data_IF_321601291007
#
_entry.id   IF_321601291007
#
_cell.length_a   1.000
_cell.length_b   1.000
_cell.length_c   1.000
_cell.angle_alpha   90.00
_cell.angle_beta   90.00
_cell.angle_gamma   90.00
#
_symmetry.space_group_name_H-M   'P 1'
#
loop_
_entity.id
_entity.type
_entity.pdbx_description
1 polymer ?
#
# COMPACT_ATOMS: atom_id res chain seq x y z
N UNK A 1 -6.42 -14.46 -28.77
CA UNK A 1 -7.37 -14.60 -27.22
C UNK A 1 -6.11 -14.89 -26.23
N UNK A 2 -6.21 -14.06 -25.67
CA UNK A 2 -5.22 -14.53 -23.94
C UNK A 2 -5.52 -15.76 -23.56
N UNK A 3 -5.07 -16.45 -23.07
CA UNK A 3 -5.18 -17.78 -22.47
C UNK A 3 -5.46 -17.19 -21.06
N UNK A 4 -7.06 -17.14 -20.64
CA UNK A 4 -7.44 -16.76 -19.52
C UNK A 4 -6.00 -16.88 -17.95
N UNK A 5 -5.38 -18.17 -18.09
CA UNK A 5 -4.66 -18.51 -17.18
C UNK A 5 -3.47 -17.10 -17.25
N UNK A 6 -2.44 -17.08 -18.29
CA UNK A 6 -1.40 -16.01 -18.23
C UNK A 6 -1.86 -14.70 -17.98
N UNK A 7 -3.63 -14.13 -18.09
CA UNK A 7 -4.31 -13.22 -17.71
C UNK A 7 -4.35 -13.54 -16.01
N UNK A 8 -4.87 -14.43 -15.42
CA UNK A 8 -4.60 -13.86 -14.18
C UNK A 8 -3.35 -14.40 -14.00
N UNK A 9 -1.82 -14.72 -14.21
CA UNK A 9 -0.97 -14.90 -13.68
C UNK A 9 -0.21 -13.43 -13.57
N UNK A 10 -0.50 -12.52 -14.90
CA UNK A 10 -0.13 -11.18 -15.06
C UNK A 10 -0.84 -10.55 -14.06
N UNK A 11 -2.24 -10.17 -13.50
CA UNK A 11 -2.77 -9.88 -12.25
C UNK A 11 -2.33 -10.27 -11.48
N UNK A 12 -2.12 -11.33 -10.39
CA UNK A 12 -1.06 -12.17 -9.56
C UNK A 12 0.10 -11.55 -9.59
N UNK A 13 0.66 -11.60 -10.52
CA UNK A 13 2.11 -10.73 -10.32
C UNK A 13 2.66 -8.99 -9.73
N UNK A 14 1.29 -8.54 -10.69
CA UNK A 14 1.33 -7.10 -10.85
C UNK A 14 0.63 -6.35 -9.66
N UNK A 15 -0.63 -7.06 -9.29
CA UNK A 15 -1.09 -6.27 -8.32
C UNK A 15 -1.33 -7.25 -6.82
N UNK A 16 -0.84 -8.22 -6.65
CA UNK A 16 -0.28 -8.84 -5.47
C UNK A 16 0.66 -9.00 -4.97
N UNK A 17 1.66 -9.20 -6.37
CA UNK A 17 3.37 -8.54 -6.26
C UNK A 17 3.50 -7.01 -6.05
N UNK A 18 4.83 -7.28 -7.27
CA UNK A 18 4.97 -5.46 -7.63
C UNK A 18 5.45 -5.89 -9.22
N UNK A 19 5.16 -6.64 -9.99
CA UNK A 19 5.75 -6.91 -10.77
C UNK A 19 6.90 -8.21 -11.13
N UNK A 20 7.03 -8.91 -11.91
CA UNK A 20 8.29 -10.10 -12.17
C UNK A 20 9.42 -9.39 -12.56
N UNK A 21 10.43 -10.12 -11.47
CA UNK A 21 12.12 -10.10 -11.95
C UNK A 21 12.23 -10.79 -13.14
N UNK A 22 13.64 -10.55 -13.72
CA UNK A 22 13.78 -11.74 -15.09
C UNK A 22 13.27 -13.05 -14.70
N UNK A 23 12.79 -13.72 -15.79
CA UNK A 23 12.46 -15.12 -15.85
C UNK A 23 11.37 -15.66 -14.86
N UNK A 24 11.09 -14.68 -13.80
CA UNK A 24 9.64 -15.16 -13.04
C UNK A 24 8.42 -15.47 -13.29
N UNK A 25 8.22 -14.54 -14.05
CA UNK A 25 6.72 -15.04 -14.52
C UNK A 25 6.51 -16.16 -16.13
N UNK A 26 7.47 -16.26 -16.55
CA UNK A 26 7.67 -17.64 -17.73
C UNK A 26 7.80 -18.76 -16.12
N UNK A 27 8.53 -18.97 -15.24
CA UNK A 27 8.41 -19.91 -14.38
C UNK A 27 6.66 -20.02 -13.63
N UNK A 28 6.10 -18.63 -13.79
CA UNK A 28 4.72 -19.04 -12.59
C UNK A 28 4.03 -19.75 -14.27
N UNK A 29 4.01 -19.09 -15.15
CA UNK A 29 3.62 -19.58 -16.13
C UNK A 29 3.69 -21.64 -17.00
N UNK A 30 4.40 -21.92 -16.30
CA UNK A 30 5.01 -23.09 -16.87
C UNK A 30 4.12 -23.84 -15.58
N UNK A 31 4.42 -23.70 -14.06
CA UNK A 31 3.60 -23.79 -12.96
C UNK A 31 2.31 -23.96 -12.61
N UNK A 32 1.84 -22.77 -13.33
CA UNK A 32 0.10 -22.55 -13.27
C UNK A 32 -0.24 -21.61 -12.52
N UNK A 33 -1.09 -20.93 -12.38
CA UNK A 33 -1.68 -20.24 -11.50
C UNK A 33 -1.87 -20.33 -9.94
N UNK A 34 -2.16 -21.30 -9.71
CA UNK A 34 -2.74 -22.18 -8.51
C UNK A 34 -1.27 -22.52 -7.88
N UNK A 35 -0.18 -22.73 -7.94
CA UNK A 35 0.98 -22.72 -7.82
C UNK A 35 1.60 -21.53 -7.35
N UNK A 36 1.43 -20.77 -8.23
CA UNK A 36 2.00 -19.67 -8.13
C UNK A 36 1.14 -18.55 -6.93
N UNK A 37 0.01 -18.52 -6.89
CA UNK A 37 -0.02 -17.75 -6.09
C UNK A 37 -0.31 -18.52 -4.84
N UNK A 38 0.12 -19.76 -4.22
CA UNK A 38 0.21 -20.24 -2.90
C UNK A 38 1.56 -19.48 -2.91
N UNK A 39 2.79 -19.85 -3.74
CA UNK A 39 3.67 -19.15 -3.35
C UNK A 39 3.59 -17.67 -3.30
N UNK A 40 3.17 -16.71 -3.90
CA UNK A 40 3.60 -15.44 -3.99
C UNK A 40 2.69 -15.08 -2.45
N UNK A 41 1.58 -15.75 -2.33
CA UNK A 41 0.90 -15.59 -0.21
C UNK A 41 1.42 -15.94 0.69
N UNK A 42 2.19 -17.45 0.71
CA UNK A 42 2.84 -17.92 1.28
C UNK A 42 4.53 -17.31 1.68
N UNK A 43 4.87 -16.01 1.55
CA UNK A 43 6.26 -15.44 1.80
C UNK A 43 6.89 -15.21 2.88
N UNK A 44 5.62 -16.10 4.10
CA UNK A 44 5.58 -15.54 5.32
C UNK A 44 6.17 -13.71 5.74
N UNK A 45 6.04 -13.32 6.78
CA UNK A 45 6.41 -12.27 7.56
C UNK A 45 8.26 -12.22 7.31
N UNK A 46 9.11 -10.78 6.62
CA UNK A 46 9.92 -10.70 6.45
C UNK A 46 10.47 -10.66 7.89
N UNK A 47 11.91 -11.03 7.98
CA UNK A 47 12.58 -10.52 9.15
C UNK A 47 13.91 -9.73 8.90
N UNK A 48 13.65 -8.59 8.88
CA UNK A 48 15.02 -7.73 8.51
C UNK A 48 16.38 -7.41 9.34
N UNK A 49 16.05 -7.91 10.95
CA UNK A 49 16.56 -7.63 12.42
C UNK A 49 16.52 -6.42 12.61
N UNK A 50 17.73 -5.77 13.37
CA UNK A 50 17.61 -4.53 13.36
C UNK A 50 17.59 -3.20 12.58
N UNK A 51 16.93 -3.01 11.39
CA UNK A 51 16.54 -2.06 10.56
C UNK A 51 17.19 -0.49 11.17
N UNK A 52 16.60 -0.11 12.08
CA UNK A 52 16.30 0.85 12.46
C UNK A 52 17.93 1.83 12.91
N UNK A 53 18.56 1.16 13.63
CA UNK A 53 20.60 1.50 13.40
C UNK A 53 20.57 1.11 11.96
N UNK A 54 20.12 0.28 10.95
CA UNK A 54 21.39 0.06 9.97
C UNK A 54 20.97 1.13 9.08
N UNK A 55 20.09 1.39 9.16
CA UNK A 55 19.78 2.88 8.25
C UNK A 55 19.74 3.92 8.62
N UNK A 56 20.13 4.34 10.20
CA UNK A 56 20.29 5.43 10.93
C UNK A 56 19.35 5.97 11.84
N UNK A 57 18.38 4.92 11.84
CA UNK A 57 16.96 6.30 12.35
C UNK A 57 16.94 5.66 13.61
N UNK A 58 17.29 6.73 13.93
CA UNK A 58 17.46 7.37 15.86
C UNK A 58 16.36 8.45 16.27
N UNK A 59 16.66 8.36 17.69
CA UNK A 59 16.37 9.48 18.63
C UNK A 59 16.91 10.82 18.71
N UNK A 60 16.37 11.79 17.76
CA UNK A 60 17.54 13.00 17.47
C UNK A 60 17.06 13.78 18.96
N UNK A 61 16.33 13.14 19.89
CA UNK A 61 16.40 13.86 21.53
C UNK A 61 14.96 15.46 20.61
N UNK A 62 14.59 16.03 21.55
CA UNK A 62 14.14 16.86 21.62
C UNK A 62 14.67 18.08 20.15
N UNK A 63 13.64 19.04 19.12
CA UNK A 63 13.99 19.65 18.56
C UNK A 63 14.25 20.95 19.39
N UNK A 64 15.68 21.73 18.90
CA UNK A 64 16.36 22.68 19.02
C UNK A 64 15.21 24.37 18.93
N UNK A 65 15.60 24.77 19.62
CA UNK A 65 14.59 26.30 19.77
C UNK A 65 15.09 27.10 18.40
N UNK A 66 13.62 27.47 17.72
CA UNK A 66 14.30 28.17 16.57
C UNK A 66 15.19 29.12 16.62
N UNK A 67 15.87 30.01 15.33
CA UNK A 67 17.19 31.02 15.35
C UNK A 67 18.18 29.94 15.58
N UNK A 68 18.17 29.24 16.39
CA UNK A 68 19.64 28.22 17.17
C UNK A 68 20.35 27.58 16.13
N UNK A 69 21.60 27.81 16.38
CA UNK A 69 22.86 26.70 15.40
C UNK A 69 22.36 25.48 15.18
N UNK A 70 22.07 25.08 16.42
CA UNK A 70 21.71 23.27 16.18
C UNK A 70 20.70 23.27 15.45
N UNK A 71 19.84 24.22 15.15
CA UNK A 71 18.26 23.92 14.14
C UNK A 71 18.87 23.00 12.52
N UNK A 72 19.66 23.85 12.36
CA UNK A 72 20.36 23.53 10.57
C UNK A 72 20.78 21.91 10.81
N UNK A 73 21.37 21.37 11.92
CA UNK A 73 22.17 20.38 12.04
C UNK A 73 20.88 19.51 11.74
N UNK A 74 19.98 19.46 13.00
CA UNK A 74 19.31 18.83 13.59
C UNK A 74 18.21 18.58 12.00
N UNK A 75 17.64 19.37 11.53
CA UNK A 75 16.98 19.79 10.35
C UNK A 75 17.46 18.13 9.04
N UNK A 76 18.91 18.69 8.88
CA UNK A 76 19.52 18.18 8.16
C UNK A 76 19.67 16.19 8.51
N UNK A 77 19.63 16.42 9.47
CA UNK A 77 20.23 15.03 10.23
C UNK A 77 18.58 14.18 9.75
N UNK A 78 16.92 15.06 10.19
CA UNK A 78 15.72 14.51 10.42
C UNK A 78 15.67 14.08 8.45
N UNK A 79 16.28 14.63 7.32
CA UNK A 79 15.65 14.65 6.33
C UNK A 79 16.58 13.94 5.86
N UNK A 80 17.64 12.83 6.41
CA UNK A 80 18.77 11.93 6.36
C UNK A 80 17.67 11.13 6.42
N UNK A 81 16.88 10.68 7.77
CA UNK A 81 16.28 9.77 8.51
C UNK A 81 15.34 9.42 7.52
N UNK A 82 14.61 10.47 7.17
CA UNK A 82 13.31 10.50 6.23
C UNK A 82 14.12 9.86 4.70
N UNK A 83 15.27 10.06 4.14
CA UNK A 83 15.81 9.85 2.93
C UNK A 83 15.87 8.26 3.25
N UNK A 84 16.89 7.78 3.89
CA UNK A 84 17.22 6.55 3.97
C UNK A 84 15.87 5.44 4.82
N UNK A 85 14.68 5.97 5.39
CA UNK A 85 13.93 4.95 5.55
C UNK A 85 13.10 4.67 4.31
N UNK A 86 13.14 6.09 3.32
CA UNK A 86 11.84 5.96 1.96
C UNK A 86 12.77 4.95 0.89
N UNK A 87 13.79 5.11 0.82
CA UNK A 87 14.84 4.31 -0.25
C UNK A 87 14.62 2.66 -0.01
N UNK A 88 15.33 2.50 1.70
CA UNK A 88 15.49 1.18 2.18
C UNK A 88 13.97 0.30 2.32
N UNK A 89 12.41 1.12 2.09
CA UNK A 89 11.33 0.69 1.90
C UNK A 89 10.93 0.43 0.71
N UNK A 90 11.86 1.20 -0.75
CA UNK A 90 11.28 1.00 -2.22
C UNK A 90 12.15 -0.63 -2.14
N UNK A 91 13.61 -0.54 -1.48
CA UNK A 91 14.52 -1.71 -2.12
C UNK A 91 13.95 -3.03 -1.35
N UNK A 92 13.15 -2.46 -0.12
CA UNK A 92 12.14 -4.12 0.10
C UNK A 92 11.74 -4.76 -1.04
N UNK A 93 11.04 -3.59 -1.04
CA UNK A 93 9.60 -3.64 -2.76
C UNK A 93 10.08 -4.31 -3.83
N UNK A 94 11.97 -4.01 -4.21
CA UNK A 94 12.04 -4.50 -5.29
C UNK A 94 12.86 -5.75 -5.56
N UNK A 95 13.77 -5.68 -4.15
CA UNK A 95 14.62 -6.61 -3.58
C UNK A 95 13.83 -8.55 -3.40
N UNK A 96 12.82 -8.02 -2.85
CA UNK A 96 12.06 -9.38 -2.61
C UNK A 96 11.76 -10.55 -3.70
N UNK A 97 11.86 -11.51 -3.63
CA UNK A 97 11.29 -12.69 -4.23
C UNK A 97 10.01 -12.79 -4.55
N UNK A 98 9.29 -12.80 -3.25
CA UNK A 98 7.72 -12.49 -3.33
C UNK A 98 7.21 -11.37 -2.39
N UNK A 99 6.89 -10.30 -3.08
CA UNK A 99 7.16 -9.06 -2.10
C UNK A 99 5.46 -8.92 -1.53
N UNK A 100 4.78 -9.83 -1.34
CA UNK A 100 3.23 -9.70 -1.11
C UNK A 100 3.33 -9.19 0.23
N UNK A 101 3.95 -9.09 1.15
CA UNK A 101 3.58 -8.77 2.61
C UNK A 101 3.96 -7.27 2.53
N UNK A 102 4.98 -6.49 1.57
CA UNK A 102 5.29 -5.69 1.40
C UNK A 102 3.94 -4.71 0.52
N UNK A 103 3.86 -5.47 -0.31
CA UNK A 103 2.16 -5.38 -0.97
C UNK A 103 1.20 -5.15 -0.11
N UNK A 104 0.95 -5.67 0.55
CA UNK A 104 0.04 -5.15 1.69
C UNK A 104 0.20 -4.28 2.80
N UNK A 105 1.78 -4.17 2.82
CA UNK A 105 2.15 -2.98 4.04
C UNK A 105 1.65 -1.91 3.41
N UNK A 106 1.80 -1.32 2.03
CA UNK A 106 1.84 -0.10 1.12
C UNK A 106 0.34 -0.29 1.01
N UNK A 107 -0.55 -1.09 0.60
CA UNK A 107 -2.07 -0.83 1.08
C UNK A 107 -2.49 -0.26 2.43
N UNK A 108 -2.09 -0.77 3.82
CA UNK A 108 -2.33 -0.47 4.89
C UNK A 108 -2.29 1.11 5.11
N UNK A 109 -0.32 1.11 4.51
CA UNK A 109 -0.26 2.53 5.00
C UNK A 109 -1.27 3.75 4.23
N UNK A 110 -2.02 3.38 2.85
CA UNK A 110 -2.93 3.82 2.67
C UNK A 110 -4.09 3.96 3.01
N UNK A 111 -4.40 2.68 3.55
CA UNK A 111 -5.75 2.84 4.44
C UNK A 111 -5.68 3.04 6.22
N UNK A 112 -4.52 3.44 6.57
CA UNK A 112 -4.25 3.80 8.13
C UNK A 112 -3.55 5.07 7.13
N UNK A 113 -4.15 5.81 6.56
CA UNK A 113 -3.03 6.79 6.13
C UNK A 113 -2.34 8.26 6.90
N UNK A 114 -0.98 8.22 7.44
CA UNK A 114 -0.25 8.97 8.10
C UNK A 114 0.72 9.25 7.55
N UNK A 115 0.51 10.63 7.53
CA UNK A 115 1.60 11.71 6.45
C UNK A 115 2.74 12.62 7.77
N UNK A 116 3.98 12.15 7.31
CA UNK A 116 5.32 12.80 7.40
C UNK A 116 5.01 14.26 7.19
N UNK A 117 3.66 14.81 6.17
CA UNK A 117 3.87 16.41 5.99
C UNK A 117 3.58 17.09 7.74
N UNK A 118 3.03 16.32 8.49
CA UNK A 118 2.29 17.09 9.57
C UNK A 118 2.84 16.35 10.63
N UNK A 119 3.58 14.50 10.67
CA UNK A 119 4.21 14.35 11.88
C UNK A 119 5.29 14.59 12.28
N UNK A 120 6.18 15.03 10.71
CA UNK A 120 7.56 15.63 10.85
C UNK A 120 8.53 14.75 11.97
N UNK A 121 8.62 13.72 11.96
CA UNK A 121 9.35 12.69 12.40
C UNK A 121 9.54 11.75 12.26
N UNK A 122 10.60 10.91 11.89
CA UNK A 122 11.21 9.85 10.71
C UNK A 122 11.26 8.85 12.01
N UNK A 123 11.38 8.59 13.10
CA UNK A 123 11.30 7.35 13.85
C UNK A 123 9.86 7.15 14.10
N UNK A 124 8.87 7.71 14.17
CA UNK A 124 7.10 7.45 14.40
C UNK A 124 6.80 6.81 13.29
N UNK A 125 7.62 7.69 12.40
CA UNK A 125 7.10 7.36 10.49
C UNK A 125 7.26 5.66 10.54
N UNK A 126 8.61 5.80 10.71
CA UNK A 126 9.88 4.16 11.09
C UNK A 126 8.80 3.08 11.69
N UNK A 127 8.09 3.46 13.17
CA UNK A 127 6.92 2.66 13.26
C UNK A 127 6.29 2.35 12.94
N UNK A 128 5.64 3.49 12.50
CA UNK A 128 4.24 3.29 11.89
C UNK A 128 4.12 1.98 10.90
N UNK A 129 5.40 2.29 9.88
CA UNK A 129 5.31 1.31 9.14
C UNK A 129 5.50 -0.48 9.05
N UNK A 130 6.80 -0.23 10.19
CA UNK A 130 7.06 -1.20 10.84
C UNK A 130 5.96 -2.29 11.57
N UNK A 131 5.21 -1.12 12.45
CA UNK A 131 3.57 -1.61 12.84
C UNK A 131 2.73 -2.25 12.01
N UNK A 132 2.76 -1.54 10.81
CA UNK A 132 1.56 -2.07 10.10
C UNK A 132 2.12 -3.36 8.74
N UNK A 133 3.44 -3.44 8.60
CA UNK A 133 4.41 -4.88 8.44
C UNK A 133 3.96 -5.80 9.41
N UNK A 134 4.21 -5.41 10.99
CA UNK A 134 4.19 -6.79 11.48
C UNK A 134 2.56 -7.37 11.42
N UNK A 135 1.54 -6.73 11.64
CA UNK A 135 0.06 -7.27 11.13
C UNK A 135 -0.77 -7.35 9.31
N UNK A 136 0.68 -6.96 8.52
CA UNK A 136 0.38 -7.08 7.15
C UNK A 136 -0.84 -8.04 6.49
N UNK A 137 -0.50 -9.01 7.29
CA UNK A 137 -1.22 -10.39 6.51
C UNK A 137 -2.04 -11.29 8.03
N UNK A 138 -2.05 -10.47 8.82
CA UNK A 138 -2.46 -11.02 10.45
C UNK A 138 -3.59 -10.73 10.87
N UNK A 139 -4.27 -10.87 12.00
CA UNK A 139 -5.20 -10.33 12.66
C UNK A 139 -5.60 -8.90 12.22
N UNK A 140 -6.94 -8.65 11.66
CA UNK A 140 -7.52 -7.00 11.96
C UNK A 140 -7.55 -6.42 13.13
N UNK A 141 -8.36 -7.09 13.74
CA UNK A 141 -8.69 -6.79 15.20
C UNK A 141 -7.52 -6.29 15.98
N UNK A 142 -6.13 -7.51 15.59
CA UNK A 142 -5.04 -6.77 16.68
C UNK A 142 -4.49 -5.94 15.83
N UNK A 143 -4.23 -5.39 14.72
CA UNK A 143 -3.99 -4.60 13.86
C UNK A 143 -4.73 -2.84 13.77
N UNK A 144 -6.00 -3.08 14.60
CA UNK A 144 -6.87 -2.22 14.92
C UNK A 144 -6.54 -1.73 16.69
N UNK A 145 -6.11 -2.75 17.54
CA UNK A 145 -5.81 -2.47 18.96
C UNK A 145 -4.15 -1.62 18.86
N UNK A 146 -3.54 -2.09 18.03
CA UNK A 146 -2.15 -1.67 18.07
C UNK A 146 -1.85 -0.15 17.13
N UNK A 147 -2.84 -0.14 16.30
CA UNK A 147 -2.94 1.11 15.37
C UNK A 147 -3.59 2.22 16.08
N UNK A 148 -4.40 2.13 16.56
CA UNK A 148 -5.45 3.22 18.04
C UNK A 148 -4.40 4.11 18.79
N UNK A 149 -2.94 2.91 18.77
CA UNK A 149 -1.92 3.46 19.82
C UNK A 149 -0.84 3.93 19.17
N UNK A 150 -1.42 4.04 17.97
CA UNK A 150 0.36 4.63 16.96
C UNK A 150 0.50 6.06 17.27
N UNK A 151 1.94 6.38 17.75
CA UNK A 151 2.25 7.46 18.01
C UNK A 151 2.28 8.77 16.70
N UNK A 152 2.80 8.17 15.38
CA UNK A 152 2.22 8.72 14.43
C UNK A 152 1.06 9.01 13.80
N UNK A 153 0.30 7.88 13.92
CA UNK A 153 -1.29 8.23 13.95
C UNK A 153 -2.40 9.09 14.51
N UNK A 154 -1.92 8.79 16.09
CA UNK A 154 -2.39 9.81 16.94
C UNK A 154 -1.98 11.33 16.60
N UNK A 155 -0.65 11.76 16.62
CA UNK A 155 -0.50 13.16 16.06
C UNK A 155 -0.81 13.47 14.49
N UNK A 156 -1.11 12.69 13.84
CA UNK A 156 -1.78 13.07 12.66
C UNK A 156 -3.18 13.64 12.55
N UNK A 157 -3.55 12.59 13.89
CA UNK A 157 -5.27 13.08 13.97
C UNK A 157 -5.49 14.00 14.73
N UNK A 158 -4.51 14.35 15.51
CA UNK A 158 -4.68 15.67 16.98
C UNK A 158 -5.21 15.18 17.90
N UNK A 159 -4.74 13.44 18.25
CA UNK A 159 -5.37 12.75 19.35
C UNK A 159 -4.79 13.28 20.49
N UNK A 160 -3.19 13.52 20.20
CA UNK A 160 -2.84 14.03 21.74
C UNK A 160 -3.34 15.40 22.14
N UNK A 161 -4.36 16.19 21.24
CA UNK A 161 -5.05 17.17 21.97
C UNK A 161 -5.97 17.05 22.74
N UNK A 162 -6.62 16.07 22.47
CA UNK A 162 -8.26 15.52 22.85
C UNK A 162 -7.85 15.31 24.21
N UNK A 163 -9.12 15.58 25.19
CA UNK A 163 -9.01 15.89 26.76
C UNK A 163 -10.77 15.59 27.11
N UNK A 164 -11.37 15.13 28.07
CA UNK A 164 -11.91 15.47 28.69
C UNK A 164 -13.19 16.33 28.89
N UNK A 165 -12.37 17.09 28.93
CA UNK A 165 -12.86 19.06 28.85
C UNK A 165 -13.40 19.43 27.49
N UNK A 166 -12.15 19.03 26.36
CA UNK A 166 -12.12 19.31 25.38
C UNK A 166 -12.06 18.35 24.27
N UNK A 167 -12.62 17.40 24.13
CA UNK A 167 -13.01 16.18 23.31
C UNK A 167 -12.75 17.26 21.98
N UNK A 168 -11.82 16.04 21.14
CA UNK A 168 -11.28 15.88 20.20
C UNK A 168 -11.79 14.88 19.12
N UNK A 169 -12.74 15.16 18.36
CA UNK A 169 -13.18 13.62 17.52
C UNK A 169 -12.50 13.73 16.56
N UNK A 170 -11.79 14.20 15.93
CA UNK A 170 -10.62 13.34 14.32
C UNK A 170 -10.22 12.28 14.62
N UNK A 171 -9.55 11.81 15.51
CA UNK A 171 -8.98 10.56 16.23
C UNK A 171 -10.14 9.41 16.06
N UNK A 172 -11.43 9.77 16.30
CA UNK A 172 -12.33 8.57 16.33
C UNK A 172 -13.35 8.66 15.24
N UNK A 173 -13.67 10.16 15.07
CA UNK A 173 -14.37 10.04 13.53
C UNK A 173 -13.66 9.22 12.29
N UNK A 174 -12.11 9.38 12.31
CA UNK A 174 -11.62 8.62 11.08
C UNK A 174 -11.41 6.80 11.79
N UNK A 175 -11.21 6.72 12.79
CA UNK A 175 -11.61 5.00 13.75
C UNK A 175 -12.43 4.26 12.83
N UNK A 176 -14.27 4.96 13.23
CA UNK A 176 -14.95 4.70 12.47
C UNK A 176 -15.42 4.95 10.82
N UNK A 177 -15.19 5.95 10.32
CA UNK A 177 -15.34 6.31 8.69
C UNK A 177 -14.44 5.55 7.66
N UNK A 178 -13.01 6.02 7.82
CA UNK A 178 -12.04 5.61 7.30
C UNK A 178 -11.00 4.33 7.40
N UNK A 179 -11.53 3.18 8.50
CA UNK A 179 -10.38 2.63 9.52
C UNK A 179 -11.45 1.60 9.41
N UNK A 180 -12.42 1.78 9.92
CA UNK A 180 -13.22 0.73 10.40
C UNK A 180 -14.98 -0.01 9.48
N UNK A 181 -15.60 1.10 9.51
CA UNK A 181 -16.95 0.75 9.66
C UNK A 181 -17.33 0.80 8.11
N UNK A 182 -17.12 2.47 7.61
CA UNK A 182 -17.42 3.38 6.40
C UNK A 182 -18.18 4.36 6.80
N UNK A 183 -18.74 4.95 5.53
CA UNK A 183 -19.55 6.06 6.31
C UNK A 183 -21.32 5.45 6.17
N UNK A 184 -22.18 6.14 6.87
CA UNK A 184 -23.35 6.08 7.15
C UNK A 184 -23.41 4.32 8.34
N UNK A 185 -22.55 3.97 9.20
CA UNK A 185 -23.12 3.01 10.02
C UNK A 185 -22.52 3.42 11.37
N UNK A 186 -22.20 4.69 11.81
CA UNK A 186 -22.59 5.58 13.15
C UNK A 186 -22.90 6.52 12.83
N UNK A 187 -23.61 7.31 14.15
CA UNK A 187 -23.78 8.36 14.39
C UNK A 187 -22.62 8.98 14.75
N UNK A 188 -23.47 10.29 14.57
CA UNK A 188 -22.54 11.97 15.39
C UNK A 188 -22.59 11.31 17.08
N UNK A 189 -23.34 11.13 18.04
CA UNK A 189 -23.34 10.84 18.83
C UNK A 189 -22.18 9.50 19.42
N UNK A 190 -22.20 8.63 18.18
CA UNK A 190 -21.31 7.46 18.84
C UNK A 190 -19.86 7.87 18.62
N UNK A 191 -19.48 8.92 17.34
CA UNK A 191 -18.08 9.62 17.47
C UNK A 191 -17.99 10.42 18.75
N UNK A 192 -18.59 11.29 19.40
CA UNK A 192 -18.45 12.20 20.52
C UNK A 192 -18.13 10.99 21.87
N UNK A 193 -19.22 10.14 21.61
CA UNK A 193 -19.11 9.34 22.59
C UNK A 193 -17.87 8.04 23.05
N UNK A 194 -17.28 8.00 21.73
CA UNK A 194 -15.67 7.31 21.38
C UNK A 194 -14.72 9.04 21.58
N UNK A 195 -14.90 9.68 21.26
CA UNK A 195 -13.42 10.56 21.51
C UNK A 195 -13.45 10.97 23.16
N UNK A 196 -14.26 10.80 23.39
CA UNK A 196 -14.59 10.60 25.51
C UNK A 196 -13.58 9.59 25.55
N UNK A 197 -13.63 8.45 25.21
CA UNK A 197 -12.57 6.99 25.38
C UNK A 197 -11.49 7.20 25.35
N UNK A 198 -11.56 8.11 24.04
CA UNK A 198 -9.45 8.17 23.27
C UNK A 198 -9.45 9.33 24.01
N UNK A 199 -9.87 9.96 25.12
CA UNK A 199 -9.41 11.38 25.67
C UNK A 199 -7.90 11.17 26.61
N UNK A 200 -7.39 11.75 26.67
CA UNK A 200 -5.89 11.72 27.03
C UNK A 200 -4.60 10.94 26.81
N UNK A 201 -4.83 10.54 25.61
CA UNK A 201 -3.60 10.16 25.37
C UNK A 201 -2.50 11.23 24.80
N UNK A 202 -1.26 11.06 24.78
CA UNK A 202 0.09 11.97 25.07
C UNK A 202 1.11 10.95 24.03
N UNK A 203 1.68 11.57 23.33
CA UNK A 203 2.72 11.37 22.33
C UNK A 203 4.13 12.04 22.66
N UNK A 204 5.11 11.42 23.12
CA UNK A 204 6.42 11.49 23.46
C UNK A 204 6.85 12.08 21.70
N UNK A 205 7.26 13.44 20.99
CA UNK A 205 7.88 13.37 20.17
C UNK A 205 8.62 12.88 19.29
N UNK A 206 9.69 13.43 19.78
CA UNK A 206 10.95 12.39 19.77
C UNK A 206 11.69 10.72 19.68
N UNK A 207 10.56 10.36 20.72
CA UNK A 207 10.70 9.24 21.02
C UNK A 207 9.38 7.83 20.28
N UNK A 208 8.48 9.03 20.52
CA UNK A 208 7.54 7.95 20.09
C UNK A 208 6.37 7.41 21.05
N UNK A 209 6.92 7.55 22.34
CA UNK A 209 6.40 7.07 23.50
C UNK A 209 4.77 7.40 23.75
N UNK A 210 3.54 6.56 23.83
CA UNK A 210 2.35 6.88 23.97
C UNK A 210 2.37 6.84 25.67
N UNK A 211 1.69 7.68 25.40
CA UNK A 211 1.09 7.37 27.47
C UNK A 211 -0.44 7.77 27.13
N UNK A 212 -1.04 7.33 28.48
CA UNK A 212 -2.70 7.66 29.15
C UNK A 212 -2.69 9.08 29.94
N UNK A 213 -2.99 9.85 29.97
CA UNK A 213 -3.06 10.99 31.43
C UNK A 213 -4.05 11.09 32.22
N UNK A 214 -4.14 10.62 33.76
CA UNK A 214 -5.73 10.49 33.86
C UNK A 214 -6.20 11.61 34.16
N UNK A 215 -5.47 12.76 34.45
CA UNK A 215 -6.21 14.07 34.82
C UNK A 215 -6.77 14.35 33.43
N UNK A 216 -6.54 14.08 32.36
CA UNK A 216 -7.19 14.59 30.86
C UNK A 216 -7.73 13.56 30.11
N UNK A 217 -8.46 12.26 30.73
CA UNK A 217 -9.03 11.03 30.76
C UNK A 217 -10.35 10.72 30.97
N UNK A 218 -11.51 10.77 30.10
CA UNK A 218 -12.71 10.57 31.07
C UNK A 218 -12.52 9.31 31.55
N UNK A 219 -13.39 9.11 32.66
CA UNK A 219 -13.51 8.24 33.10
C UNK A 219 -15.01 7.15 33.99
N UNK A 220 -15.57 7.56 32.88
CA UNK A 220 -16.92 7.02 33.04
C UNK A 220 -17.22 6.04 31.75
N UNK A 221 -18.08 5.60 31.79
CA UNK A 221 -18.99 4.60 30.53
C UNK A 221 -19.13 5.42 29.53
N UNK A 222 -19.23 4.96 28.40
CA UNK A 222 -19.53 5.64 27.14
C UNK A 222 -20.13 4.56 26.24
N UNK A 223 -21.84 5.03 25.74
CA UNK A 223 -22.58 4.49 25.04
C UNK A 223 -22.08 4.60 23.92
N UNK A 224 -21.57 3.35 22.75
CA UNK A 224 -21.30 3.24 21.83
C UNK A 224 -21.63 1.99 20.51
N UNK A 225 -22.38 2.58 19.68
CA UNK A 225 -23.50 1.67 19.12
C UNK A 225 -23.90 0.90 19.30
N UNK A 226 -24.85 1.39 20.56
CA UNK A 226 -25.84 1.04 21.60
C UNK A 226 -25.19 0.02 22.64
N UNK A 227 -23.96 0.00 22.99
CA UNK A 227 -23.20 -0.86 23.94
C UNK A 227 -22.36 0.24 24.79
N UNK A 228 -22.52 -0.01 25.87
CA UNK A 228 -22.31 0.72 27.49
C UNK A 228 -21.11 0.56 27.80
N UNK A 229 -20.15 0.85 28.07
CA UNK A 229 -18.71 -0.26 28.77
C UNK A 229 -17.84 1.02 28.86
N UNK A 230 -17.07 0.81 30.07
CA UNK A 230 -15.74 1.38 29.88
C UNK A 230 -14.93 1.37 29.07
N UNK A 231 -14.88 1.82 28.22
CA UNK A 231 -14.06 1.20 26.61
C UNK A 231 -12.79 1.94 26.67
N UNK A 232 -11.61 1.25 26.57
CA UNK A 232 -10.30 1.90 26.18
C UNK A 232 -9.74 1.84 25.10
N UNK A 233 -9.06 2.59 24.87
CA UNK A 233 -8.37 2.68 22.99
C UNK A 233 -8.41 1.20 22.62
N UNK A 234 -7.64 0.47 22.81
CA UNK A 234 -7.76 -0.86 22.10
C UNK A 234 -8.86 -1.66 22.21
N UNK A 235 -9.37 -1.56 23.33
CA UNK A 235 -10.80 -1.99 23.51
C UNK A 235 -11.93 -2.01 22.90
N UNK A 236 -12.03 -0.80 22.60
CA UNK A 236 -12.77 0.53 21.14
C UNK A 236 -12.46 0.06 20.41
N UNK A 237 -10.90 -0.08 20.00
CA UNK A 237 -10.86 -0.07 18.02
C UNK A 237 -11.02 -1.93 17.96
N UNK A 238 -10.82 -2.68 19.04
CA UNK A 238 -11.35 -4.33 18.41
C UNK A 238 -12.63 -4.70 18.67
N UNK A 239 -14.00 -4.02 19.49
CA UNK A 239 -14.98 -4.02 19.58
C UNK A 239 -15.66 -3.01 17.99
N UNK A 240 -14.82 -2.12 18.05
CA UNK A 240 -15.68 -1.43 16.14
C UNK A 240 -15.16 -2.94 14.84
N UNK A 241 -14.04 -3.18 15.18
CA UNK A 241 -13.52 -4.29 14.22
C UNK A 241 -14.42 -5.56 14.24
N UNK A 242 -14.92 -5.95 14.87
CA UNK A 242 -15.98 -7.26 15.11
C UNK A 242 -17.18 -6.55 14.79
N UNK A 243 -17.74 -5.92 14.47
CA UNK A 243 -18.87 -5.22 13.86
C UNK A 243 -18.88 -5.80 12.43
N UNK A 244 -20.55 -6.06 12.16
CA UNK A 244 -21.12 -6.74 10.72
C UNK A 244 -20.43 -5.60 9.38
N UNK A 245 -20.58 -4.03 10.31
CA UNK A 245 -20.04 -3.15 8.91
C UNK A 245 -18.58 -3.47 9.00
N UNK A 246 -17.62 -3.29 9.49
CA UNK A 246 -16.38 -3.76 9.20
C UNK A 246 -15.84 -5.36 8.92
N UNK A 247 -16.63 -6.08 9.14
CA UNK A 247 -16.67 -7.66 7.76
C UNK A 247 -16.97 -6.90 6.38
N UNK A 248 -18.17 -5.60 6.24
CA UNK A 248 -18.18 -5.46 4.77
C UNK A 248 -17.16 -4.60 3.91
N UNK A 249 -17.20 -3.66 5.58
CA UNK A 249 -15.80 -2.56 4.80
C UNK A 249 -14.70 -2.74 4.16
N UNK A 250 -14.04 -3.59 5.27
CA UNK A 250 -12.65 -4.17 4.83
C UNK A 250 -12.23 -5.01 3.45
N UNK A 251 -12.71 -6.16 3.52
CA UNK A 251 -12.99 -6.43 2.38
C UNK A 251 -13.26 -5.73 0.73
N UNK A 252 -14.27 -4.66 0.84
CA UNK A 252 -14.81 -3.88 -0.17
C UNK A 252 -13.62 -3.07 -0.28
N UNK A 253 -12.71 -2.65 0.62
CA UNK A 253 -11.53 -2.26 0.26
C UNK A 253 -10.18 -2.81 -0.11
N UNK A 254 -10.04 -3.94 -0.28
CA UNK A 254 -9.10 -4.88 -0.25
C UNK A 254 -9.64 -5.21 -1.53
N UNK A 255 -10.77 -5.40 -2.09
CA UNK A 255 -11.59 -5.69 -3.50
C UNK A 255 -11.18 -4.15 -4.17
N UNK A 256 -11.42 -2.92 -4.31
CA UNK A 256 -10.99 -1.94 -4.24
C UNK A 256 -9.34 -1.46 -5.22
N UNK A 257 -8.55 -2.16 -4.27
CA UNK A 257 -7.12 -2.14 -4.32
C UNK A 257 -6.45 -3.07 -5.05
N UNK A 258 -7.47 -4.55 -5.13
CA UNK A 258 -6.42 -5.82 -5.65
C UNK A 258 -7.26 -6.54 -6.72
N UNK A 259 -8.45 -5.87 -6.98
CA UNK A 259 -8.92 -6.51 -7.83
C UNK A 259 -9.67 -5.09 -9.17
N UNK A 260 -10.27 -4.44 -8.68
CA UNK A 260 -10.58 -3.05 -9.38
C UNK A 260 -11.21 -2.58 -8.93
N UNK A 261 -11.02 -1.05 -8.76
CA UNK A 261 -12.20 0.21 -8.23
C UNK A 261 -13.30 0.18 -8.75
N UNK A 262 -13.12 -0.38 -10.28
CA UNK A 262 -14.99 -0.67 -10.72
C UNK A 262 -16.15 -1.67 -10.03
N UNK A 263 -15.13 -2.41 -9.75
CA UNK A 263 -15.68 -4.11 -8.92
C UNK A 263 -16.09 -3.77 -7.19
N UNK A 264 -15.26 -2.64 -6.76
CA UNK A 264 -15.56 -2.29 -5.45
C UNK A 264 -17.10 -1.98 -5.17
N UNK A 265 -17.85 -1.78 -6.26
CA UNK A 265 -19.42 -1.34 -5.99
C UNK A 265 -19.80 -3.30 -6.37
N UNK A 266 -19.31 -3.46 -5.10
CA UNK A 266 -19.68 -5.10 -5.21
C UNK A 266 -21.29 -5.48 -5.24
N UNK A 267 -21.81 -5.85 -6.73
CA UNK A 267 -23.03 -6.10 -7.07
C UNK A 267 -23.38 -7.16 -6.62
N UNK A 268 -24.16 -7.34 -5.08
CA UNK A 268 -24.75 -8.64 -4.91
C UNK A 268 -25.76 -9.27 -5.70
N UNK A 269 -25.67 -9.87 -6.48
CA UNK A 269 -26.94 -10.59 -7.70
C UNK A 269 -28.25 -10.72 -6.50
N UNK A 270 -29.12 -10.09 -6.54
CA UNK A 270 -30.90 -10.16 -6.38
C UNK A 270 -31.29 -11.01 -5.85
N UNK A 271 -30.97 -12.49 -7.10
CA UNK A 271 -31.19 -13.53 -6.02
C UNK A 271 -30.14 -14.53 -5.33
N UNK A 272 -31.02 -14.71 -3.97
CA UNK A 272 -29.84 -15.72 -3.64
C UNK A 272 -29.11 -16.55 -3.51
N UNK A 273 -29.49 -17.62 -4.31
CA UNK A 273 -28.43 -18.77 -4.80
C UNK A 273 -27.30 -18.01 -5.98
N UNK A 274 -27.25 -17.13 -5.90
CA UNK A 274 -26.23 -16.57 -6.84
C UNK A 274 -25.09 -15.80 -6.03
N UNK A 275 -26.18 -15.18 -4.99
CA UNK A 275 -25.36 -14.11 -3.71
C UNK A 275 -24.09 -15.21 -3.36
N UNK A 276 -24.41 -16.41 -2.86
CA UNK A 276 -23.52 -17.33 -2.53
C UNK A 276 -22.48 -17.94 -2.94
N UNK A 277 -22.70 -17.56 -4.25
CA UNK A 277 -21.53 -17.97 -4.75
C UNK A 277 -20.70 -16.50 -5.81
N UNK A 278 -21.03 -15.55 -5.37
CA UNK A 278 -20.11 -14.08 -5.88
C UNK A 278 -19.20 -14.46 -5.13
N UNK A 279 -17.96 -13.74 -5.49
CA UNK A 279 -17.01 -13.26 -5.31
C UNK A 279 -17.06 -12.19 -3.86
N UNK A 280 -17.76 -11.33 -3.88
CA UNK A 280 -18.37 -10.62 -2.87
C UNK A 280 -17.95 -11.22 -1.55
N UNK A 281 -19.64 -12.84 -1.77
CA UNK A 281 -19.74 -13.38 -0.51
C UNK A 281 -19.04 -14.08 -0.02
N UNK A 282 -18.14 -14.45 -0.98
CA UNK A 282 -16.61 -15.11 -0.63
C UNK A 282 -15.67 -14.87 -0.02
N UNK A 283 -15.20 -13.52 -0.51
CA UNK A 283 -13.96 -12.51 0.36
C UNK A 283 -14.53 -11.86 1.53
N UNK A 284 -15.67 -11.90 1.76
CA UNK A 284 -16.34 -11.18 3.35
C UNK A 284 -16.64 -12.19 3.96
N UNK A 285 -17.25 -13.52 3.44
CA UNK A 285 -17.40 -14.48 4.74
C UNK A 285 -15.74 -15.37 5.01
N UNK A 286 -14.73 -15.09 3.78
CA UNK A 286 -13.48 -14.82 4.23
C UNK A 286 -13.02 -13.93 5.53
N UNK A 287 -13.06 -13.19 5.82
CA UNK A 287 -13.07 -12.54 6.53
C UNK A 287 -14.35 -11.70 7.94
N UNK A 288 -14.38 -13.32 7.89
CA UNK A 288 -15.75 -13.06 9.33
C UNK A 288 -14.93 -13.25 10.34
N UNK A 289 -13.63 -13.47 10.34
CA UNK A 289 -12.57 -14.23 11.96
C UNK A 289 -11.73 -12.99 11.49
N UNK A 290 -11.87 -11.79 10.75
CA UNK A 290 -10.81 -10.72 10.54
C UNK A 290 -9.46 -11.02 10.39
N UNK A 291 -8.89 -12.24 9.80
CA UNK A 291 -8.04 -12.72 8.96
C UNK A 291 -7.93 -12.09 8.23
N UNK A 292 -6.36 -11.84 7.83
CA UNK A 292 -5.94 -10.88 6.67
C UNK A 292 -6.32 -12.11 5.44
N UNK A 293 -5.22 -12.99 6.06
CA UNK A 293 -4.46 -14.08 4.76
C UNK A 293 -5.45 -14.94 4.51
N UNK A 294 -6.18 -15.20 4.69
CA UNK A 294 -7.60 -16.28 4.37
C UNK A 294 -8.77 -15.23 3.78
N UNK A 295 -8.68 -14.07 3.79
CA UNK A 295 -9.59 -12.77 2.70
C UNK A 295 -8.83 -13.08 1.44
N UNK A 296 -7.32 -12.93 1.42
CA UNK A 296 -6.39 -12.69 0.38
C UNK A 296 -6.50 -14.19 -0.57
N UNK A 297 -6.35 -14.69 0.50
CA UNK A 297 -6.83 -16.14 -0.64
C UNK A 297 -7.73 -15.95 -1.33
N UNK A 298 -8.81 -16.11 -0.50
CA UNK A 298 -10.21 -15.78 -1.14
C UNK A 298 -10.50 -14.71 -2.52
N UNK A 299 -9.62 -13.75 -1.72
CA UNK A 299 -9.84 -12.79 -3.13
C UNK A 299 -9.13 -13.16 -4.35
N UNK A 300 -8.17 -13.62 -4.08
CA UNK A 300 -7.03 -14.19 -5.33
C UNK A 300 -7.66 -15.02 -5.91
N UNK A 301 -8.29 -16.40 -5.42
CA UNK A 301 -8.76 -17.41 -6.02
C UNK A 301 -10.24 -16.98 -6.54
N UNK A 302 -11.15 -15.90 -6.60
CA UNK A 302 -12.37 -15.03 -6.78
C UNK A 302 -12.34 -15.05 -8.58
N UNK A 303 -13.47 -15.59 -8.75
CA UNK A 303 -13.60 -15.08 -10.61
C UNK A 303 -13.43 -13.74 -10.94
N UNK A 304 -13.93 -12.84 -10.15
CA UNK A 304 -13.50 -11.48 -9.88
C UNK A 304 -11.99 -11.27 -10.58
N UNK A 305 -10.89 -12.17 -9.98
CA UNK A 305 -9.46 -11.51 -10.12
C UNK A 305 -9.31 -12.62 -11.18
N UNK A 306 -9.83 -13.24 -12.13
CA UNK A 306 -10.02 -13.35 -13.56
C UNK A 306 -10.39 -12.98 -14.39
N UNK A 307 -11.97 -12.00 -14.20
CA UNK A 307 -12.75 -11.85 -15.06
C UNK A 307 -11.62 -10.58 -15.69
N UNK A 308 -12.00 -10.32 -17.53
CA UNK A 308 -11.39 -9.33 -18.17
C UNK A 308 -12.19 -7.95 -18.14
N UNK A 309 -13.37 -7.95 -17.49
CA UNK A 309 -13.90 -6.46 -17.21
C UNK A 309 -13.54 -6.01 -16.04
N UNK A 310 -12.82 -6.51 -14.84
CA UNK A 310 -11.98 -6.05 -14.07
C UNK A 310 -10.32 -5.28 -14.18
N UNK A 311 -10.39 -4.21 -14.90
CA UNK A 311 -9.29 -3.89 -15.30
C UNK A 311 -8.74 -2.62 -13.53
N UNK A 312 -7.41 -2.66 -14.28
CA UNK A 312 -6.92 -1.40 -12.72
C UNK A 312 -5.79 -0.78 -13.37
N UNK A 313 -5.68 0.35 -12.90
CA UNK A 313 -4.49 1.27 -13.27
C UNK A 313 -3.23 1.33 -12.33
N UNK A 314 -2.00 0.81 -12.81
CA UNK A 314 -0.74 0.54 -11.99
C UNK A 314 -0.68 2.02 -10.98
N UNK A 315 -0.31 2.09 -9.71
CA UNK A 315 0.12 3.33 -9.14
C UNK A 315 1.66 3.57 -9.60
N UNK A 316 1.75 4.89 -9.30
CA UNK A 316 3.49 5.59 -9.37
C UNK A 316 4.01 4.47 -8.58
N UNK A 317 3.86 4.22 -7.55
CA UNK A 317 4.79 3.49 -6.89
C UNK A 317 4.94 1.82 -7.52
N UNK A 318 3.95 1.53 -7.39
CA UNK A 318 3.95 0.05 -8.49
C UNK A 318 4.78 0.21 -9.51
N UNK A 319 4.65 1.06 -10.60
CA UNK A 319 4.85 1.59 -11.76
C UNK A 319 6.80 1.39 -11.19
N UNK A 320 7.25 2.59 -10.78
CA UNK A 320 8.60 2.06 -10.09
C UNK A 320 8.74 1.11 -9.90
N UNK A 321 8.43 0.45 -8.97
CA UNK A 321 9.21 -0.59 -8.08
C UNK A 321 9.27 -1.71 -9.23
N UNK A 322 7.85 -2.09 -10.23
CA UNK A 322 7.71 -3.02 -11.08
C UNK A 322 8.62 -3.10 -12.42
N UNK A 323 9.38 -1.76 -12.33
CA UNK A 323 10.05 -1.24 -13.76
C UNK A 323 11.89 -1.97 -13.31
N UNK A 324 11.85 -1.47 -12.03
CA UNK A 324 13.03 -1.58 -10.87
C UNK A 324 13.16 -3.06 -11.34
N UNK A 325 12.81 -3.82 -10.35
CA UNK A 325 12.23 -5.34 -10.28
C UNK A 325 12.46 -5.93 -11.81
N UNK A 326 12.19 -5.50 -12.69
CA UNK A 326 12.33 -6.20 -14.08
C UNK A 326 13.80 -5.46 -14.85
N UNK A 327 14.08 -4.46 -14.40
CA UNK A 327 15.84 -4.19 -14.77
C UNK A 327 16.64 -4.71 -13.72
N UNK A 328 16.21 -4.92 -12.70
CA UNK A 328 17.21 -5.38 -11.45
C UNK A 328 17.84 -4.27 -10.83
N UNK A 329 17.85 -3.18 -10.81
CA UNK A 329 18.15 -1.64 -10.37
C UNK A 329 17.75 -1.53 -8.65
N UNK A 330 18.67 -1.87 -7.92
CA UNK A 330 18.46 -1.48 -6.13
C UNK A 330 18.29 0.24 -6.00
N UNK A 331 17.19 0.47 -5.86
CA UNK A 331 16.51 2.02 -5.70
C UNK A 331 17.50 3.20 -4.79
N UNK A 332 18.26 2.08 -3.48
CA UNK A 332 19.16 3.15 -2.83
C UNK A 332 20.87 3.59 -3.57
N UNK A 333 21.19 2.63 -4.61
CA UNK A 333 22.45 2.47 -5.13
C UNK A 333 22.44 2.64 -6.66
N UNK A 334 21.01 3.21 -7.30
CA UNK A 334 21.16 3.46 -8.54
C UNK A 334 21.68 4.71 -8.47
N UNK A 335 22.09 5.34 -9.69
CA UNK A 335 22.67 6.28 -10.32
C UNK A 335 21.98 7.77 -9.73
N UNK A 336 21.04 7.74 -9.60
CA UNK A 336 20.36 9.54 -9.36
C UNK A 336 18.96 8.81 -7.98
N UNK A 337 19.06 8.66 -6.92
CA UNK A 337 18.36 7.89 -5.79
C UNK A 337 17.35 8.52 -5.60
N UNK A 338 17.89 10.43 -5.92
CA UNK A 338 16.96 11.32 -4.80
C UNK A 338 16.00 12.28 -6.15
N UNK A 339 16.44 11.52 -7.34
CA UNK A 339 15.63 11.77 -8.14
C UNK A 339 14.47 11.08 -8.34
N UNK A 340 14.83 9.71 -7.34
CA UNK A 340 13.49 8.83 -7.71
C UNK A 340 12.60 9.57 -6.70
N UNK A 341 12.90 9.88 -5.90
CA UNK A 341 11.98 10.55 -4.78
C UNK A 341 11.22 11.48 -5.32
N UNK A 342 12.28 12.06 -5.96
CA UNK A 342 11.30 13.75 -6.88
C UNK A 342 10.41 13.45 -7.51
N UNK A 343 10.74 12.02 -8.23
CA UNK A 343 9.54 11.51 -9.31
C UNK A 343 8.42 10.92 -8.91
N UNK A 344 8.66 10.30 -7.90
CA UNK A 344 7.48 9.57 -6.83
C UNK A 344 6.77 10.90 -6.17
N UNK A 345 7.62 11.81 -6.09
CA UNK A 345 6.78 13.17 -5.37
C UNK A 345 5.84 13.80 -6.51
N UNK A 346 6.55 14.37 -7.60
CA UNK A 346 6.11 14.85 -8.83
C UNK A 346 4.84 13.90 -9.08
N UNK A 347 4.80 12.53 -9.04
CA UNK A 347 3.79 11.56 -9.34
C UNK A 347 2.70 11.60 -8.50
N UNK A 348 2.84 12.11 -7.53
CA UNK A 348 1.83 12.33 -6.18
C UNK A 348 1.90 11.39 -5.31
N UNK A 349 2.40 10.29 -5.26
CA UNK A 349 2.55 9.20 -4.47
C UNK A 349 4.19 9.23 -4.04
N UNK A 350 5.02 9.75 -3.16
CA UNK A 350 5.85 9.43 -2.55
C UNK A 350 5.79 9.14 -0.90
N UNK A 351 6.82 8.17 -0.73
CA UNK A 351 6.10 6.99 0.27
C UNK A 351 6.45 7.92 1.51
N UNK A 352 6.01 7.72 2.49
CA UNK A 352 5.58 8.46 4.04
C UNK A 352 4.26 9.48 3.36
N UNK A 353 4.10 9.92 2.46
CA UNK A 353 3.44 11.32 2.19
C UNK A 353 1.78 11.03 1.64
N UNK A 354 1.11 10.10 2.18
CA UNK A 354 -0.35 10.77 1.62
C UNK A 354 -0.82 12.04 1.72
N UNK A 355 -1.70 12.02 1.01
CA UNK A 355 -2.02 13.83 0.77
C UNK A 355 -3.04 13.93 1.64
N UNK A 356 -3.78 12.80 2.30
CA UNK A 356 -5.05 13.10 3.38
C UNK A 356 -5.11 11.58 4.09
N UNK A 357 -6.13 12.06 4.90
CA UNK A 357 -6.38 10.61 6.17
C UNK A 357 -7.31 9.55 4.89
N UNK A 358 -7.72 9.96 3.74
CA UNK A 358 -8.21 9.08 2.74
C UNK A 358 -7.29 7.93 2.11
N UNK A 359 -6.16 8.57 2.27
CA UNK A 359 -4.85 8.13 1.87
C UNK A 359 -4.53 8.66 0.34
N UNK A 360 -4.38 7.68 -1.04
CA UNK A 360 -3.70 8.35 -1.84
C UNK A 360 -5.01 8.01 -3.28
N UNK A 361 -5.33 8.87 -3.98
CA UNK A 361 -6.28 8.47 -4.60
C UNK A 361 -5.82 6.97 -5.97
N UNK A 362 -6.61 6.79 -6.00
CA UNK A 362 -6.26 5.21 -7.01
C UNK A 362 -6.79 5.38 -8.67
N UNK A 363 -6.29 4.46 -9.15
CA UNK A 363 -6.51 4.46 -10.94
C UNK A 363 -6.02 5.39 -11.50
N UNK A 364 -6.76 6.08 -12.33
CA UNK A 364 -6.20 7.04 -13.37
C UNK A 364 -6.39 8.04 -12.64
N UNK A 365 -6.77 8.63 -11.06
CA UNK A 365 -6.11 9.90 -10.47
C UNK A 365 -5.02 10.96 -11.25
N UNK A 366 -3.78 9.80 -11.12
CA UNK A 366 -2.41 10.65 -11.37
C UNK A 366 -2.39 10.74 -12.74
N UNK A 367 -3.07 10.08 -13.59
CA UNK A 367 -3.08 10.51 -15.16
C UNK A 367 -3.02 11.64 -15.52
N UNK A 368 -2.47 12.51 -16.23
CA UNK A 368 -2.54 13.50 -17.13
C UNK A 368 -1.09 13.51 -18.11
N UNK A 369 -1.10 14.44 -18.83
CA UNK A 369 -0.47 14.95 -19.82
C UNK A 369 1.43 14.96 -19.19
N UNK A 370 1.06 16.17 -17.80
CA UNK A 370 2.34 16.12 -17.40
C UNK A 370 2.96 14.95 -16.86
N UNK A 371 2.26 14.54 -16.41
CA UNK A 371 2.80 12.91 -15.73
C UNK A 371 2.91 11.64 -16.69
N UNK A 372 2.45 11.84 -17.55
CA UNK A 372 2.88 10.95 -18.69
C UNK A 372 4.14 11.48 -19.33
N UNK A 373 4.72 12.53 -19.30
CA UNK A 373 5.96 12.85 -20.35
C UNK A 373 6.48 12.73 -19.03
N UNK A 374 6.76 13.23 -17.53
CA UNK A 374 7.49 12.58 -16.62
C UNK A 374 7.99 10.88 -16.57
N UNK A 375 6.51 9.97 -16.95
CA UNK A 375 6.49 9.06 -16.97
C UNK A 375 8.03 8.26 -17.89
N UNK A 376 7.91 8.80 -19.31
CA UNK A 376 9.05 8.62 -20.33
C UNK A 376 10.33 9.01 -19.89
N UNK A 377 10.34 10.33 -19.62
CA UNK A 377 11.55 10.64 -19.19
C UNK A 377 12.42 9.83 -18.54
N UNK A 378 11.36 9.29 -16.92
CA UNK A 378 11.75 8.49 -16.25
C UNK A 378 12.13 7.22 -16.85
N UNK A 379 11.40 6.45 -17.86
CA UNK A 379 11.43 5.69 -18.43
C UNK A 379 12.79 5.62 -18.93
N UNK A 380 13.35 6.34 -19.37
CA UNK A 380 14.40 6.30 -20.65
C UNK A 380 15.73 6.08 -19.68
N UNK A 381 15.61 7.37 -18.70
CA UNK A 381 17.15 7.14 -17.85
C UNK A 381 17.18 5.36 -16.84
N UNK A 382 15.44 5.60 -16.62
CA UNK A 382 16.03 3.91 -15.68
C UNK A 382 16.33 2.97 -16.30
N UNK A 383 15.71 2.68 -18.25
CA UNK A 383 16.65 1.44 -19.08
C UNK A 383 17.78 1.60 -19.36
N UNK A 384 18.22 3.31 -19.00
CA UNK A 384 19.76 3.87 -19.32
C UNK A 384 20.80 2.84 -18.32
N UNK A 385 20.26 2.18 -17.05
CA UNK A 385 21.19 1.56 -15.99
C UNK A 385 20.91 0.25 -15.73
N UNK A 386 19.63 0.10 -16.08
CA UNK A 386 18.96 -1.19 -16.24
C UNK A 386 19.59 -2.63 -16.56
N UNK A 387 19.73 -4.14 -16.52
CA UNK A 387 20.03 -5.30 -16.90
C UNK A 387 19.26 -5.21 -18.63
N UNK A 388 19.39 -5.19 -19.63
CA UNK A 388 18.91 -5.83 -20.68
C UNK A 388 18.90 -6.94 -21.46
N UNK A 389 19.64 -7.43 -20.91
CA UNK A 389 20.27 -9.14 -21.02
C UNK A 389 18.80 -10.12 -21.52
N UNK A 390 17.63 -9.65 -20.99
CA UNK A 390 16.52 -10.25 -21.17
C UNK A 390 16.11 -10.20 -22.40
N UNK A 391 15.87 -8.94 -23.06
CA UNK A 391 16.45 -8.60 -24.76
C UNK A 391 17.38 -9.11 -25.87
N UNK A 392 18.74 -8.35 -25.25
CA UNK A 392 20.20 -8.98 -25.97
C UNK A 392 19.85 -10.12 -26.46
N UNK A 393 19.82 -11.14 -25.66
CA UNK A 393 20.32 -12.50 -25.73
C UNK A 393 19.44 -13.41 -26.98
N UNK A 394 17.86 -12.64 -27.44
CA UNK A 394 17.02 -13.26 -27.55
C UNK A 394 16.92 -12.42 -29.13
N UNK A 395 16.34 -13.53 -30.42
CA UNK A 395 16.55 -12.81 -31.42
C UNK A 395 15.30 -11.91 -31.45
N UNK A 396 15.91 -10.85 -33.06
CA UNK A 396 15.23 -10.11 -32.92
C UNK A 396 13.38 -10.00 -33.36
N UNK A 397 13.33 -11.07 -33.67
CA UNK A 397 12.16 -11.60 -34.01
C UNK A 397 11.14 -11.97 -32.92
N UNK A 398 11.90 -12.36 -32.02
CA UNK A 398 11.78 -12.82 -30.57
C UNK A 398 11.06 -12.08 -29.36
N UNK A 399 11.65 -10.61 -29.97
CA UNK A 399 11.78 -9.54 -28.78
C UNK A 399 10.59 -9.09 -28.32
N UNK A 400 9.41 -9.17 -28.42
CA UNK A 400 8.49 -8.56 -28.43
C UNK A 400 7.71 -10.03 -27.35
N UNK A 401 7.55 -11.08 -27.81
CA UNK A 401 7.08 -12.20 -26.55
C UNK A 401 8.14 -12.28 -26.15
N UNK A 402 9.25 -12.04 -25.58
CA UNK A 402 10.27 -12.04 -24.75
C UNK A 402 10.10 -11.18 -24.03
N UNK A 403 9.65 -9.84 -24.55
CA UNK A 403 9.09 -8.47 -23.63
C UNK A 403 7.99 -8.78 -22.87
N UNK A 404 6.50 -9.68 -23.19
CA UNK A 404 6.08 -9.67 -22.91
C UNK A 404 5.86 -10.85 -21.66
N UNK A 405 6.84 -11.63 -21.25
CA UNK A 405 7.32 -12.17 -20.66
C UNK A 405 8.19 -11.88 -19.45
N UNK A 406 9.29 -11.10 -19.96
CA UNK A 406 10.32 -10.46 -18.85
C UNK A 406 9.15 -9.29 -17.57
N UNK A 407 8.50 -8.65 -18.67
CA UNK A 407 7.35 -7.55 -18.21
C UNK A 407 6.34 -8.13 -17.18
N UNK A 408 6.12 -9.31 -17.46
CA UNK A 408 4.49 -10.01 -16.93
C UNK A 408 3.48 -9.51 -17.67
N UNK A 409 3.54 -9.04 -19.17
CA UNK A 409 2.49 -8.57 -19.97
C UNK A 409 1.46 -9.39 -20.27
N UNK A 410 0.02 -9.77 -20.04
CA UNK A 410 -0.75 -10.67 -20.57
C UNK A 410 -0.85 -10.69 -21.91
N UNK A 411 -0.90 -9.36 -23.12
CA UNK A 411 -0.75 -9.16 -24.04
C UNK A 411 -0.40 -8.11 -24.82
N UNK A 412 0.19 -7.52 -25.43
CA UNK A 412 0.15 -6.68 -26.36
C UNK A 412 -0.51 -6.52 -27.62
N UNK A 413 -1.50 -5.09 -27.87
CA UNK A 413 -2.43 -4.81 -28.68
C UNK A 413 -1.66 -4.66 -29.92
N UNK A 414 -2.28 -4.80 -31.06
CA UNK A 414 -2.06 -4.46 -32.61
C UNK A 414 -0.83 -3.68 -32.69
N UNK A 415 -1.79 -2.30 -32.10
CA UNK A 415 -1.56 -0.52 -31.75
C UNK A 415 -0.14 -0.79 -31.13
N UNK A 416 0.06 -1.48 -30.03
CA UNK A 416 1.22 -1.72 -29.27
C UNK A 416 2.22 -2.04 -30.05
N UNK A 417 2.36 -3.31 -30.70
CA UNK A 417 3.14 -3.95 -31.05
C UNK A 417 3.70 -3.26 -32.82
N UNK A 418 2.77 -2.80 -33.49
CA UNK A 418 2.90 -1.98 -34.39
C UNK A 418 4.48 -0.53 -33.96
N UNK A 419 4.18 -0.29 -32.82
CA UNK A 419 5.29 0.94 -32.38
C UNK A 419 6.66 0.67 -31.99
N UNK A 420 6.74 -0.72 -32.03
CA UNK A 420 7.59 -1.81 -31.66
C UNK A 420 8.33 -1.68 -32.75
N UNK A 421 7.95 -1.68 -33.65
CA UNK A 421 8.55 -2.46 -35.10
C UNK A 421 9.93 -1.40 -35.09
N UNK A 422 9.83 -0.52 -35.03
CA UNK A 422 11.04 0.38 -34.98
C UNK A 422 11.85 0.67 -33.90
N UNK A 423 11.44 -0.14 -33.19
CA UNK A 423 12.78 -0.33 -31.80
C UNK A 423 12.83 -2.20 -31.76
N UNK A 424 13.00 -2.54 -32.71
CA UNK A 424 13.26 -4.04 -32.19
C UNK A 424 14.87 -4.36 -32.55
N UNK A 425 15.02 -3.71 -33.12
CA UNK A 425 16.87 -3.49 -33.01
C UNK A 425 17.38 -2.64 -32.14
N UNK A 426 16.51 -1.90 -31.16
CA UNK A 426 17.46 -1.19 -29.93
C UNK A 426 16.72 -1.78 -28.90
N UNK A 427 17.44 -2.30 -27.95
CA UNK A 427 16.63 -3.20 -26.75
C UNK A 427 15.83 -1.64 -25.62
N UNK A 428 17.31 -0.55 -25.63
CA UNK A 428 16.18 -0.06 -24.67
C UNK A 428 15.56 0.77 -24.99
N UNK A 429 15.58 1.22 -26.53
CA UNK A 429 13.93 2.09 -26.86
C UNK A 429 12.86 1.08 -27.10
N UNK A 430 13.04 0.20 -27.07
CA UNK A 430 12.15 -0.95 -26.83
C UNK A 430 11.38 -1.14 -25.69
N UNK A 431 12.33 -1.34 -24.34
CA UNK A 431 11.82 -1.29 -23.06
C UNK A 431 11.47 -0.65 -22.45
N UNK A 432 12.17 0.89 -23.17
CA UNK A 432 10.98 2.34 -22.75
C UNK A 432 9.56 2.42 -23.40
N UNK A 433 9.65 1.97 -24.34
CA UNK A 433 8.19 2.06 -24.81
C UNK A 433 7.26 0.63 -24.15
N UNK A 434 7.42 0.05 -23.94
CA UNK A 434 6.93 -1.02 -23.14
C UNK A 434 6.37 -0.53 -22.08
N UNK A 435 7.29 -0.36 -20.91
CA UNK A 435 6.89 0.06 -19.69
C UNK A 435 6.20 1.38 -19.67
N UNK A 436 6.14 2.26 -20.91
CA UNK A 436 5.16 2.77 -20.90
C UNK A 436 3.57 2.83 -21.84
N UNK A 437 3.34 1.42 -21.91
CA UNK A 437 2.46 1.45 -22.73
C UNK A 437 1.15 1.13 -22.01
N UNK A 438 -0.21 1.09 -22.43
CA UNK A 438 -1.13 1.23 -21.71
C UNK A 438 -1.36 -0.44 -21.20
N UNK A 439 -1.08 -1.13 -21.70
CA UNK A 439 -0.47 -2.99 -21.23
C UNK A 439 -0.07 -3.08 -20.47
N UNK A 440 1.16 -2.14 -20.04
CA UNK A 440 1.87 -2.31 -18.61
C UNK A 440 1.77 -1.37 -17.41
N UNK A 441 1.22 -0.72 -18.07
CA UNK A 441 0.20 0.74 -16.85
C UNK A 441 -1.34 0.31 -16.33
N UNK A 442 -1.80 -0.62 -17.14
CA UNK A 442 -3.21 -1.19 -17.16
C UNK A 442 -3.16 -2.55 -16.86
N UNK A 443 -3.05 -2.84 -15.71
CA UNK A 443 -3.61 -4.77 -15.64
C UNK A 443 -5.24 -4.75 -16.03
N UNK A 444 -4.98 -5.18 -17.36
CA UNK A 444 -6.26 -5.83 -17.92
C UNK A 444 -6.74 -6.64 -16.69
#
# INVERSE_FOLDING_TARGET
MVSTERLAIARLVHRVGFGPKPGQFSKMLKQGFKVSAKQLLNSGLPDYGDVKTAIGITDLGAQPKPNSEALRPYNVAKDAQLRNMSLWWLDQMVGQEHPFVERMTWFWHGHWATSYSKVYEPLLMFDHIARLRKHAIGDFSQMCEEMILDGALIYWLDGQLNTASSPNENLSRELFELFTLGVNNYSETDVKEAAKALSGLRVVKNSGLVTKEPRRSYSGATTILGTTANFESATLARFLSMTAACQSFIPERLTYRFISPASSMMSTPMKAAEQKKSSAHIIKKAFATRQIMPTMEALVFSESFKDPVNSQVKSPVEWVVSVFRALQITPSTCSQPDLLLTLLDTLGQRPFFPPSVGGWPADEAWLSVASTQNLIRAAQVIVSEGDLTPLTKVAKQERVDALANWLGVAEWSDRTRAAFDGALRDPARLTALAICSPEYLVSA
#
